data_IF_475694572157
#
_entry.id   IF_475694572157
#
_cell.length_a   1.000
_cell.length_b   1.000
_cell.length_c   1.000
_cell.angle_alpha   90.00
_cell.angle_beta   90.00
_cell.angle_gamma   90.00
#
_symmetry.space_group_name_H-M   'P 1'
#
loop_
_entity.id
_entity.type
_entity.pdbx_description
1 polymer ?
#
# COMPACT_ATOMS: atom_id res chain seq x y z
N UNK A 1 24.23 -2.10 12.31
CA UNK A 1 24.91 -1.01 12.63
C UNK A 1 24.38 -0.56 13.76
N UNK A 2 25.77 0.40 14.51
CA UNK A 2 24.69 1.26 16.18
C UNK A 2 23.45 1.53 15.74
N UNK A 3 22.77 1.75 16.23
CA UNK A 3 21.10 2.28 16.81
C UNK A 3 21.48 3.52 17.61
N UNK A 4 22.26 3.77 18.13
CA UNK A 4 22.66 4.82 19.01
C UNK A 4 23.87 5.31 18.81
N UNK A 5 23.47 6.61 18.65
CA UNK A 5 25.55 7.83 18.65
C UNK A 5 25.36 8.32 19.92
N UNK A 6 26.60 8.39 20.57
CA UNK A 6 26.89 9.78 21.13
C UNK A 6 26.56 11.12 20.24
N UNK A 7 26.50 12.18 21.15
CA UNK A 7 26.52 13.20 20.95
C UNK A 7 27.45 13.85 20.07
N UNK A 8 28.69 13.48 20.64
CA UNK A 8 30.38 13.72 19.61
C UNK A 8 30.26 13.14 18.48
N UNK A 9 29.64 11.95 17.94
CA UNK A 9 29.29 11.07 16.50
C UNK A 9 28.83 12.11 16.08
N UNK A 10 27.15 12.34 16.72
CA UNK A 10 25.86 12.76 15.98
C UNK A 10 26.72 14.12 15.50
N UNK A 11 26.93 15.19 16.06
CA UNK A 11 27.82 16.42 15.85
C UNK A 11 28.77 16.55 14.46
N UNK A 12 30.03 14.82 14.76
CA UNK A 12 30.72 15.03 13.65
C UNK A 12 30.00 15.03 12.23
N UNK A 13 28.97 13.66 12.45
CA UNK A 13 28.61 13.51 11.16
C UNK A 13 27.65 14.47 10.59
N UNK A 14 26.63 14.97 11.45
CA UNK A 14 26.08 16.40 10.81
C UNK A 14 26.82 17.46 10.35
N UNK A 15 27.92 17.57 10.63
CA UNK A 15 28.77 18.46 11.06
C UNK A 15 28.48 20.01 11.96
N UNK A 16 27.89 19.50 12.92
CA UNK A 16 26.80 20.82 13.86
C UNK A 16 27.85 21.23 15.34
N UNK A 17 27.07 22.08 15.88
CA UNK A 17 27.35 22.58 17.12
C UNK A 17 26.64 21.91 17.75
N UNK A 18 27.13 21.88 19.61
CA UNK A 18 25.73 21.24 20.14
C UNK A 18 24.62 21.72 20.30
N UNK A 19 24.63 23.10 20.52
CA UNK A 19 23.45 24.07 20.31
C UNK A 19 22.16 23.52 19.49
N UNK A 20 22.79 23.33 18.30
CA UNK A 20 21.80 22.84 16.77
C UNK A 20 21.57 21.81 17.24
N UNK A 21 22.11 20.18 17.62
CA UNK A 21 22.03 18.99 18.20
C UNK A 21 20.92 19.43 19.15
N UNK A 22 21.24 19.90 20.17
CA UNK A 22 19.96 20.09 21.26
C UNK A 22 18.67 20.59 20.56
N UNK A 23 18.74 21.79 19.72
CA UNK A 23 17.40 22.21 19.04
C UNK A 23 16.73 21.39 18.08
N UNK A 24 17.63 20.47 17.33
CA UNK A 24 17.25 19.41 16.76
C UNK A 24 16.02 18.48 17.47
N UNK A 25 16.89 17.85 18.62
CA UNK A 25 16.48 16.90 19.55
C UNK A 25 15.14 18.02 19.93
N UNK A 26 14.59 18.90 20.38
CA UNK A 26 13.85 19.87 20.83
C UNK A 26 12.58 19.95 20.18
N UNK A 27 12.64 19.79 18.89
CA UNK A 27 12.29 20.20 17.27
C UNK A 27 11.36 18.60 16.98
N UNK A 28 12.24 17.54 17.41
CA UNK A 28 11.24 16.30 17.53
C UNK A 28 12.11 15.76 15.69
N UNK A 29 13.67 16.21 15.85
CA UNK A 29 14.25 15.95 14.57
C UNK A 29 15.06 15.04 14.63
N UNK A 30 16.10 14.44 15.77
CA UNK A 30 16.49 13.95 16.71
C UNK A 30 15.87 13.46 17.38
N UNK A 31 15.80 11.64 17.31
CA UNK A 31 15.86 10.98 19.16
C UNK A 31 16.43 11.10 19.80
N UNK A 32 16.78 11.63 20.80
CA UNK A 32 17.48 11.02 22.13
C UNK A 32 16.82 10.82 23.28
N UNK A 33 17.56 9.80 23.64
CA UNK A 33 17.87 8.82 25.21
C UNK A 33 19.05 9.41 26.14
N UNK A 34 18.30 8.88 27.36
CA UNK A 34 19.50 8.97 28.32
C UNK A 34 20.61 7.65 27.93
N UNK A 35 21.79 7.91 28.13
CA UNK A 35 23.13 6.40 28.09
C UNK A 35 22.59 5.82 29.59
N UNK A 36 22.91 4.88 29.61
CA UNK A 36 22.50 3.44 30.85
C UNK A 36 23.39 3.57 31.43
N UNK A 37 25.07 3.45 30.76
CA UNK A 37 26.26 3.75 31.63
C UNK A 37 26.86 5.30 32.26
N UNK A 38 26.03 6.08 31.85
CA UNK A 38 26.07 7.59 32.48
C UNK A 38 25.19 8.50 32.38
N UNK A 39 24.38 8.11 33.28
CA UNK A 39 23.45 9.38 33.28
C UNK A 39 23.46 10.71 32.85
N UNK A 40 24.17 11.30 32.80
CA UNK A 40 24.68 12.70 32.68
C UNK A 40 24.79 12.87 31.26
N UNK A 41 24.80 11.75 30.52
CA UNK A 41 25.07 11.42 29.08
C UNK A 41 23.79 11.30 27.93
N UNK A 42 23.28 11.61 26.71
CA UNK A 42 22.23 11.96 25.77
C UNK A 42 23.17 10.84 24.83
N UNK A 43 22.69 9.49 24.03
CA UNK A 43 22.30 9.03 22.93
C UNK A 43 21.34 9.74 22.48
N UNK A 44 21.56 9.34 20.63
CA UNK A 44 20.72 9.88 20.14
C UNK A 44 20.93 9.10 18.77
N UNK A 45 19.95 9.00 18.31
CA UNK A 45 19.01 7.76 17.05
C UNK A 45 19.90 7.33 15.78
N UNK A 46 20.44 6.74 15.32
CA UNK A 46 21.70 7.03 14.10
C UNK A 46 20.97 7.29 12.76
N UNK A 47 19.30 6.31 13.00
CA UNK A 47 18.73 6.40 11.42
C UNK A 47 18.20 8.25 11.61
N UNK A 48 18.22 8.75 12.58
CA UNK A 48 17.60 10.17 12.49
C UNK A 48 19.07 11.26 11.75
N UNK A 49 19.96 11.17 12.73
CA UNK A 49 21.44 11.52 12.09
C UNK A 49 21.64 11.39 10.62
N UNK A 50 21.51 9.84 10.27
CA UNK A 50 21.60 9.64 8.73
C UNK A 50 20.39 10.43 7.84
N UNK A 51 19.20 10.36 8.45
CA UNK A 51 18.34 11.22 7.54
C UNK A 51 18.27 12.65 7.60
N UNK A 52 19.12 13.39 8.06
CA UNK A 52 19.81 14.62 8.64
C UNK A 52 20.97 14.43 7.73
N UNK A 53 21.78 13.89 7.73
CA UNK A 53 23.13 13.68 6.89
C UNK A 53 23.08 14.16 5.33
N UNK A 54 21.63 13.02 4.84
CA UNK A 54 21.33 13.15 3.49
C UNK A 54 20.24 13.95 3.27
N UNK A 55 20.09 15.09 3.87
CA UNK A 55 19.40 16.19 4.09
C UNK A 55 20.61 17.54 3.69
N UNK A 56 21.40 17.42 4.96
CA UNK A 56 23.04 18.30 4.50
C UNK A 56 23.65 17.59 3.37
N UNK A 57 24.04 17.23 2.79
CA UNK A 57 24.50 16.46 1.63
C UNK A 57 23.98 17.16 -0.13
N UNK A 58 22.46 17.28 0.25
CA UNK A 58 22.04 17.73 -0.76
C UNK A 58 21.08 19.09 -0.77
N UNK A 59 21.99 19.86 -0.21
CA UNK A 59 21.51 21.35 -0.75
C UNK A 59 21.00 21.62 -2.00
N UNK A 60 20.27 21.01 -2.40
CA UNK A 60 19.05 21.14 -3.75
C UNK A 60 17.71 22.45 -3.86
N UNK A 61 17.99 23.08 -4.72
CA UNK A 61 17.06 23.95 -5.12
C UNK A 61 15.36 23.51 -5.58
N UNK A 62 14.41 24.32 -4.76
CA UNK A 62 12.77 23.47 -4.68
C UNK A 62 12.75 22.49 -5.72
N UNK A 63 12.91 22.47 -7.50
CA UNK A 63 12.46 21.89 -8.20
C UNK A 63 12.69 20.25 -7.98
N UNK A 64 14.17 20.17 -7.36
CA UNK A 64 14.60 18.78 -7.20
C UNK A 64 14.07 17.97 -5.68
N UNK A 65 13.54 18.97 -4.88
CA UNK A 65 12.57 18.34 -3.87
C UNK A 65 11.01 17.94 -4.72
N UNK A 66 10.52 18.54 -5.57
CA UNK A 66 9.10 18.07 -5.80
C UNK A 66 9.51 16.73 -6.63
N UNK A 67 10.67 16.62 -7.34
CA UNK A 67 10.65 15.89 -8.33
C UNK A 67 11.23 14.52 -7.35
N UNK A 68 12.21 14.65 -6.18
CA UNK A 68 12.58 13.73 -5.07
C UNK A 68 11.28 13.26 -4.78
N UNK A 69 10.16 13.76 -4.19
CA UNK A 69 8.90 13.90 -3.43
C UNK A 69 8.05 12.94 -4.32
N UNK A 70 7.96 12.72 -5.34
CA UNK A 70 7.43 11.68 -6.53
C UNK A 70 7.92 10.44 -6.38
N UNK A 71 8.94 10.44 -5.92
CA UNK A 71 9.77 8.86 -6.25
C UNK A 71 10.02 8.67 -5.43
N UNK A 72 9.26 8.69 -3.90
CA UNK A 72 9.06 8.04 -2.34
C UNK A 72 10.23 8.74 -1.78
N UNK A 73 10.02 10.45 -2.02
CA UNK A 73 10.72 11.14 -1.03
C UNK A 73 9.77 11.78 -0.09
N UNK A 74 10.15 13.20 -0.36
CA UNK A 74 9.37 13.32 1.37
C UNK A 74 7.62 13.54 0.56
N UNK A 75 6.86 13.84 1.81
CA UNK A 75 5.21 13.26 1.63
C UNK A 75 4.94 14.90 0.82
N UNK A 76 4.31 14.76 -0.36
CA UNK A 76 3.47 15.62 -1.20
C UNK A 76 2.46 15.83 -0.85
N UNK A 77 1.75 14.88 -0.01
CA UNK A 77 0.17 15.88 0.17
C UNK A 77 0.16 15.51 2.09
N UNK A 78 -0.31 16.22 2.97
CA UNK A 78 -1.01 15.58 3.79
C UNK A 78 -1.85 14.80 4.28
N UNK A 79 -1.81 13.86 4.82
CA UNK A 79 -2.91 12.70 5.53
C UNK A 79 -3.16 12.35 6.32
N UNK A 80 -4.23 12.49 7.24
CA UNK A 80 -4.43 11.31 8.13
C UNK A 80 -5.21 10.21 7.96
N UNK A 81 -4.76 9.55 7.35
CA UNK A 81 -5.34 8.48 6.79
C UNK A 81 -4.36 6.86 7.26
N UNK A 82 -3.15 7.15 6.80
CA UNK A 82 -2.40 6.10 6.46
C UNK A 82 -0.41 6.53 7.02
N UNK A 83 -0.12 6.29 7.93
CA UNK A 83 1.53 6.33 8.13
C UNK A 83 2.39 5.23 7.72
N UNK A 84 3.65 5.40 7.00
CA UNK A 84 4.58 3.92 7.17
C UNK A 84 5.90 4.57 8.32
N UNK A 85 5.77 4.20 9.49
CA UNK A 85 6.99 4.32 10.51
C UNK A 85 7.64 3.46 10.98
N UNK A 86 8.99 3.52 11.68
CA UNK A 86 9.31 2.47 12.41
C UNK A 86 9.04 0.96 11.52
N UNK A 87 9.13 0.77 10.40
CA UNK A 87 8.88 -0.53 9.95
C UNK A 87 7.72 -0.49 10.20
N UNK A 88 6.55 -0.23 10.04
CA UNK A 88 5.37 -0.53 10.70
C UNK A 88 4.12 0.29 9.59
N UNK A 89 3.42 -0.48 9.25
CA UNK A 89 2.01 0.19 8.73
C UNK A 89 0.97 0.86 9.48
N UNK A 90 0.74 2.60 9.71
CA UNK A 90 -0.90 2.13 10.42
C UNK A 90 -2.09 2.77 10.05
N UNK A 91 -2.93 2.63 10.07
CA UNK A 91 -4.13 3.13 9.82
C UNK A 91 -5.00 4.26 11.00
N UNK A 92 -4.99 5.57 10.41
CA UNK A 92 -5.29 6.70 11.35
C UNK A 92 -4.71 5.95 13.12
N UNK A 93 -3.35 5.77 13.08
CA UNK A 93 -2.36 5.67 14.09
C UNK A 93 -2.70 4.50 14.97
N UNK A 94 -3.12 3.53 14.37
CA UNK A 94 -3.55 1.98 14.64
C UNK A 94 -2.83 0.94 14.01
N UNK A 95 -1.99 0.46 14.31
CA UNK A 95 -1.31 -0.82 13.87
C UNK A 95 -2.11 -1.69 12.87
N UNK A 96 -1.42 -1.31 11.52
CA UNK A 96 -2.63 -2.84 10.59
C UNK A 96 -2.41 -4.15 10.88
N UNK A 97 -1.19 -4.63 10.81
CA UNK A 97 -1.18 -5.93 11.51
C UNK A 97 -1.56 -6.79 12.27
N UNK A 98 -2.00 -5.53 14.10
CA UNK A 98 -2.67 -6.21 15.11
C UNK A 98 -4.33 -5.94 14.09
N UNK A 99 -4.69 -5.16 13.95
CA UNK A 99 -6.28 -4.58 13.15
C UNK A 99 -6.20 -5.91 12.18
N UNK A 100 -5.20 -6.48 11.45
CA UNK A 100 -5.29 -7.93 10.92
C UNK A 100 -5.95 -8.87 11.12
N UNK A 101 -5.40 -9.06 12.61
CA UNK A 101 -5.48 -10.35 13.99
C UNK A 101 -7.38 -10.38 13.62
N UNK A 102 -8.08 -9.48 13.39
CA UNK A 102 -9.75 -9.28 14.19
C UNK A 102 -10.72 -8.91 13.18
N UNK A 103 -10.01 -7.56 12.60
CA UNK A 103 -11.24 -6.96 12.11
C UNK A 103 -11.36 -7.45 10.63
N UNK A 104 -12.50 -6.57 10.48
CA UNK A 104 -12.72 -7.18 8.63
C UNK A 104 -12.49 -6.26 7.74
N UNK A 105 -12.74 -6.07 6.28
CA UNK A 105 -12.73 -5.07 5.61
C UNK A 105 -13.58 -3.86 5.91
N UNK A 106 -14.69 -4.00 5.91
CA UNK A 106 -15.60 -3.15 6.56
C UNK A 106 -15.51 -2.54 8.00
N UNK A 107 -14.97 -2.81 9.01
CA UNK A 107 -14.43 -2.48 9.88
C UNK A 107 -12.95 -1.64 9.58
N UNK A 108 -12.35 -1.85 8.93
CA UNK A 108 -11.12 -1.03 8.24
C UNK A 108 -11.94 0.34 7.15
N UNK A 109 -12.90 -0.15 6.47
CA UNK A 109 -13.72 0.95 6.01
C UNK A 109 -14.40 2.11 6.94
N UNK A 110 -14.84 1.68 7.60
CA UNK A 110 -15.13 2.24 8.88
C UNK A 110 -14.26 3.46 9.28
N UNK A 111 -13.21 2.60 10.08
CA UNK A 111 -11.76 3.15 10.49
C UNK A 111 -11.64 4.65 9.15
N UNK A 112 -10.84 4.16 8.02
CA UNK A 112 -10.61 4.68 7.09
C UNK A 112 -11.37 5.58 6.67
N UNK A 113 -12.61 5.68 6.49
CA UNK A 113 -13.54 6.94 5.98
C UNK A 113 -13.78 8.07 7.31
N UNK A 114 -13.41 7.10 8.48
CA UNK A 114 -13.84 8.12 9.92
C UNK A 114 -15.75 8.79 9.55
N UNK A 115 -15.96 7.35 9.33
CA UNK A 115 -17.60 7.29 9.73
C UNK A 115 -18.27 6.68 11.10
N UNK A 116 -17.74 6.38 11.93
CA UNK A 116 -18.03 5.84 13.31
C UNK A 116 -18.60 4.12 13.07
N UNK A 117 -19.82 4.30 13.58
CA UNK A 117 -20.85 2.82 13.78
C UNK A 117 -21.73 2.91 12.43
N UNK A 118 -21.61 3.58 11.61
CA UNK A 118 -22.10 3.46 10.49
C UNK A 118 -22.40 1.98 9.70
N UNK A 119 -23.85 1.83 9.50
CA UNK A 119 -23.95 0.58 8.48
C UNK A 119 -24.10 1.05 7.29
N UNK A 120 -23.57 0.19 6.50
CA UNK A 120 -24.06 -0.05 4.92
C UNK A 120 -25.03 -1.40 4.40
N UNK A 121 -26.29 -0.64 3.82
CA UNK A 121 -26.69 -1.65 3.77
C UNK A 121 -25.96 -2.77 2.45
N UNK A 122 -26.18 -3.75 1.85
CA UNK A 122 -26.10 -4.52 1.04
C UNK A 122 -27.09 -4.13 -0.29
N UNK A 123 -25.83 -3.42 -1.51
CA UNK A 123 -26.41 -3.06 -2.77
C UNK A 123 -26.35 -4.40 -3.65
N UNK A 124 -27.60 -4.98 -4.58
CA UNK A 124 -27.24 -5.63 -5.58
C UNK A 124 -26.82 -4.91 -6.68
N UNK A 125 -25.55 -5.32 -7.15
CA UNK A 125 -25.29 -5.05 -7.87
C UNK A 125 -25.47 -6.09 -9.27
N UNK A 126 -26.12 -5.66 -10.72
CA UNK A 126 -26.12 -6.12 -11.97
C UNK A 126 -25.06 -6.32 -12.33
N UNK A 127 -24.40 -7.62 -12.53
CA UNK A 127 -22.53 -7.61 -12.77
C UNK A 127 -22.81 -8.57 -14.00
N UNK A 128 -22.41 -7.55 -15.34
CA UNK A 128 -22.37 -8.32 -16.23
C UNK A 128 -21.43 -9.32 -16.49
N UNK A 129 -21.86 -10.13 -17.84
CA UNK A 129 -20.70 -11.76 -18.32
C UNK A 129 -19.46 -11.70 -18.43
N UNK A 130 -18.45 -12.31 -18.35
CA UNK A 130 -17.43 -12.00 -18.66
C UNK A 130 -16.11 -12.26 -17.45
N UNK A 131 -15.06 -12.27 -17.83
CA UNK A 131 -13.82 -12.26 -16.98
C UNK A 131 -13.94 -11.26 -15.77
N UNK A 132 -13.84 -11.53 -14.70
CA UNK A 132 -13.84 -10.69 -13.64
C UNK A 132 -13.19 -9.35 -13.42
N UNK A 133 -12.04 -8.97 -14.63
CA UNK A 133 -11.33 -7.84 -14.21
C UNK A 133 -12.47 -7.09 -15.41
N UNK A 134 -12.96 -7.74 -16.62
CA UNK A 134 -14.03 -7.00 -17.33
C UNK A 134 -15.12 -6.26 -16.65
N UNK A 135 -15.34 -7.36 -15.79
CA UNK A 135 -16.53 -6.97 -14.97
C UNK A 135 -16.65 -5.98 -14.24
N UNK A 136 -15.43 -5.55 -13.52
CA UNK A 136 -15.37 -4.63 -12.66
C UNK A 136 -15.28 -3.29 -13.17
N UNK A 137 -14.40 -3.26 -14.45
CA UNK A 137 -14.54 -1.80 -15.12
C UNK A 137 -15.42 -1.30 -15.63
N UNK A 138 -16.66 -2.53 -16.39
CA UNK A 138 -17.49 -2.26 -16.68
C UNK A 138 -18.47 -1.46 -15.57
N UNK A 139 -18.80 -2.26 -14.39
CA UNK A 139 -19.59 -2.02 -13.42
C UNK A 139 -19.42 -0.21 -13.03
N UNK A 140 -18.04 -0.01 -12.37
CA UNK A 140 -17.19 0.92 -12.24
C UNK A 140 -17.84 2.05 -13.12
N UNK A 141 -17.30 1.48 -14.52
CA UNK A 141 -17.40 2.93 -15.50
C UNK A 141 -18.82 3.31 -15.76
N UNK A 142 -20.02 2.25 -15.46
CA UNK A 142 -21.00 2.48 -15.58
C UNK A 142 -21.53 3.62 -14.49
N UNK A 143 -21.07 3.17 -13.34
CA UNK A 143 -21.40 4.34 -12.08
C UNK A 143 -20.82 5.14 -12.04
N UNK A 144 -18.95 6.03 -13.07
CA UNK A 144 -18.58 6.67 -13.48
C UNK A 144 -19.70 7.87 -14.01
N UNK A 145 -20.16 6.85 -15.00
CA UNK A 145 -21.11 7.83 -15.76
C UNK A 145 -22.51 8.66 -15.31
N UNK A 146 -22.74 8.14 -13.76
CA UNK A 146 -24.10 8.19 -13.31
C UNK A 146 -23.82 9.05 -11.50
N UNK A 147 -22.99 8.65 -11.43
CA UNK A 147 -22.71 9.17 -9.51
C UNK A 147 -22.70 10.51 -9.96
N UNK A 148 -22.93 10.42 -8.81
CA UNK A 148 -23.06 12.57 -8.48
C UNK A 148 -21.86 13.02 -8.34
N UNK A 149 -21.22 13.91 -8.54
CA UNK A 149 -19.95 15.15 -8.32
C UNK A 149 -20.06 14.80 -6.53
N UNK A 150 -19.04 14.45 -6.20
CA UNK A 150 -18.84 15.17 -4.47
C UNK A 150 -19.15 16.26 -4.07
N UNK A 151 -18.68 17.29 -4.77
CA UNK A 151 -18.88 18.65 -3.99
C UNK A 151 -20.27 19.43 -3.81
N UNK A 152 -20.75 19.31 -2.40
CA UNK A 152 -21.78 19.92 -1.30
C UNK A 152 -22.64 18.53 -1.15
N UNK A 153 -22.05 17.69 -1.64
CA UNK A 153 -22.93 16.52 -0.74
C UNK A 153 -22.70 16.40 0.78
N UNK A 154 -23.16 16.13 1.78
CA UNK A 154 -23.47 15.60 3.17
C UNK A 154 -22.70 14.81 3.25
N UNK A 155 -21.64 14.31 4.29
CA UNK A 155 -20.64 13.13 4.64
C UNK A 155 -21.78 11.85 4.99
N UNK A 156 -22.62 11.97 5.21
CA UNK A 156 -23.46 10.98 5.66
C UNK A 156 -23.93 9.92 4.07
N UNK A 157 -24.18 10.86 2.90
CA UNK A 157 -24.53 10.91 2.01
C UNK A 157 -23.28 10.02 0.76
N UNK A 158 -21.78 10.75 1.36
CA UNK A 158 -20.77 10.39 0.61
C UNK A 158 -20.12 8.63 1.37
N UNK A 159 -20.35 8.76 2.25
CA UNK A 159 -20.48 7.12 3.10
C UNK A 159 -21.08 6.03 2.46
N UNK A 160 -22.16 6.30 2.23
CA UNK A 160 -22.99 5.36 1.61
C UNK A 160 -22.68 5.02 0.46
N UNK A 161 -22.43 6.13 -0.25
CA UNK A 161 -21.75 5.75 -1.95
C UNK A 161 -20.87 4.94 -1.59
N UNK A 162 -19.86 5.59 -1.19
CA UNK A 162 -18.22 4.95 -0.52
C UNK A 162 -18.74 3.50 -0.40
N UNK A 163 -19.11 3.01 0.04
CA UNK A 163 -19.76 1.69 0.78
C UNK A 163 -20.43 0.89 -0.37
N UNK A 164 -21.04 1.56 -1.34
CA UNK A 164 -22.25 1.28 -2.16
C UNK A 164 -20.64 0.96 -3.94
N UNK A 165 -19.87 1.45 -3.81
CA UNK A 165 -18.71 1.51 -4.71
C UNK A 165 -17.36 0.43 -4.37
N UNK A 166 -17.50 0.06 -3.39
CA UNK A 166 -17.15 -1.03 -2.80
C UNK A 166 -17.37 -1.83 -2.89
N UNK A 167 -19.15 -2.13 -2.74
CA UNK A 167 -19.77 -3.41 -2.81
C UNK A 167 -20.07 -3.87 -4.19
N UNK A 168 -20.38 -2.50 -5.47
CA UNK A 168 -20.13 -3.36 -6.50
C UNK A 168 -19.14 -3.62 -6.70
N UNK A 169 -17.57 -2.99 -6.77
CA UNK A 169 -16.52 -4.04 -6.95
C UNK A 169 -16.05 -5.20 -6.54
N UNK A 170 -16.68 -5.44 -5.50
CA UNK A 170 -16.49 -6.22 -4.81
C UNK A 170 -17.23 -7.44 -5.28
N UNK A 171 -18.70 -6.97 -5.68
CA UNK A 171 -19.94 -7.72 -6.46
C UNK A 171 -19.10 -8.19 -7.77
N UNK A 172 -19.02 -7.34 -8.84
CA UNK A 172 -17.91 -7.41 -9.82
C UNK A 172 -16.80 -8.92 -9.67
N UNK A 173 -16.30 -8.74 -8.57
CA UNK A 173 -15.16 -9.97 -8.18
C UNK A 173 -15.83 -11.48 -8.51
N UNK A 174 -16.65 -11.32 -7.37
CA UNK A 174 -18.06 -12.44 -7.11
C UNK A 174 -18.49 -13.12 -7.89
N UNK A 175 -18.66 -12.42 -9.08
CA UNK A 175 -19.40 -13.03 -9.94
C UNK A 175 -20.79 -12.85 -9.94
N UNK A 176 -20.98 -11.81 -8.87
CA UNK A 176 -22.72 -11.68 -8.35
C UNK A 176 -22.65 -11.13 -6.71
N UNK A 177 -24.12 -10.44 -6.76
CA UNK A 177 -24.39 -9.93 -5.04
C UNK A 177 -24.26 -10.98 -4.35
N UNK A 178 -23.73 -10.66 -3.16
CA UNK A 178 -23.84 -11.35 -1.89
C UNK A 178 -23.93 -10.94 -0.71
N UNK A 179 -24.26 -11.75 0.19
CA UNK A 179 -24.82 -11.23 1.90
C UNK A 179 -23.42 -12.01 2.31
N UNK A 180 -22.85 -11.16 3.57
CA UNK A 180 -22.11 -10.77 5.08
C UNK A 180 -21.10 -10.23 4.28
N UNK A 181 -20.15 -10.44 5.30
CA UNK A 181 -18.60 -10.09 5.59
C UNK A 181 -17.77 -10.08 3.65
N UNK A 182 -17.51 -9.48 3.09
CA UNK A 182 -16.72 -9.64 1.66
C UNK A 182 -15.50 -10.50 1.71
N UNK A 183 -14.74 -10.85 2.51
CA UNK A 183 -13.88 -12.00 2.70
C UNK A 183 -14.84 -13.34 2.56
N UNK A 184 -15.86 -13.70 3.05
CA UNK A 184 -16.76 -14.69 2.76
C UNK A 184 -17.29 -14.79 1.32
N UNK A 185 -18.00 -13.60 1.34
CA UNK A 185 -18.10 -13.40 -0.02
C UNK A 185 -17.47 -13.85 -1.37
N UNK A 186 -15.99 -13.56 -1.02
CA UNK A 186 -14.88 -13.88 -1.87
C UNK A 186 -14.67 -15.18 -1.83
N UNK A 187 -14.33 -16.32 -0.61
CA UNK A 187 -14.07 -17.52 -0.21
C UNK A 187 -15.04 -17.94 -1.08
N UNK A 188 -16.68 -17.88 -0.94
CA UNK A 188 -17.35 -18.52 -1.76
C UNK A 188 -17.43 -18.40 -3.26
N UNK A 189 -17.34 -17.72 -3.52
CA UNK A 189 -16.87 -16.95 -5.53
C UNK A 189 -15.93 -17.95 -5.69
N UNK A 190 -14.41 -18.38 -4.73
CA UNK A 190 -13.68 -19.54 -4.90
C UNK A 190 -14.17 -20.74 -4.44
N UNK A 191 -14.95 -20.99 -3.93
CA UNK A 191 -15.02 -22.59 -3.52
C UNK A 191 -14.09 -22.97 -2.44
N UNK A 192 -13.24 -21.69 -1.36
CA UNK A 192 -12.32 -22.17 -0.32
C UNK A 192 -13.31 -21.41 0.72
N UNK A 193 -14.41 -21.61 1.26
CA UNK A 193 -14.68 -21.18 2.28
C UNK A 193 -14.29 -21.59 3.87
N UNK A 194 -14.18 -22.74 4.02
CA UNK A 194 -13.53 -23.32 5.21
C UNK A 194 -12.10 -23.18 5.46
N UNK A 195 -10.90 -23.09 4.49
CA UNK A 195 -9.80 -22.53 4.31
C UNK A 195 -9.33 -20.89 4.50
N UNK A 196 -10.04 -20.70 2.94
CA UNK A 196 -9.56 -19.20 2.66
C UNK A 196 -10.26 -18.07 3.46
N UNK A 197 -11.00 -18.26 3.86
CA UNK A 197 -12.07 -17.15 4.74
C UNK A 197 -11.17 -16.31 5.63
N UNK A 198 -10.45 -17.01 6.75
CA UNK A 198 -9.46 -16.06 7.53
C UNK A 198 -8.34 -15.86 6.63
N UNK A 199 -7.38 -16.13 6.03
CA UNK A 199 -6.18 -15.57 5.10
C UNK A 199 -6.66 -14.61 4.51
N UNK A 200 -7.82 -14.97 3.97
CA UNK A 200 -8.33 -14.06 3.12
C UNK A 200 -8.88 -12.28 3.54
N UNK A 201 -9.30 -12.92 4.80
CA UNK A 201 -10.10 -11.58 5.48
C UNK A 201 -8.63 -10.72 6.08
N UNK A 202 -7.62 -11.25 6.53
CA UNK A 202 -6.00 -10.53 6.80
C UNK A 202 -5.76 -10.06 5.45
N UNK A 203 -5.42 -10.72 4.65
CA UNK A 203 -5.18 -10.15 3.01
C UNK A 203 -5.81 -8.47 2.79
N UNK A 204 -7.03 -8.67 3.24
CA UNK A 204 -7.69 -7.66 2.36
C UNK A 204 -7.79 -6.77 3.49
N UNK A 205 -7.57 -6.52 5.12
CA UNK A 205 -7.08 -5.70 5.63
C UNK A 205 -5.70 -5.22 5.84
N UNK A 206 -4.58 -5.72 5.54
CA UNK A 206 -3.11 -5.38 4.94
C UNK A 206 -3.50 -4.51 3.93
N UNK A 207 -3.76 -5.40 2.82
CA UNK A 207 -4.00 -4.43 1.54
C UNK A 207 -5.05 -3.15 1.70
N UNK A 208 -5.56 -2.69 2.53
CA UNK A 208 -6.86 -1.76 2.44
C UNK A 208 -6.93 -0.47 2.14
N UNK A 209 -5.13 0.13 2.50
CA UNK A 209 -4.98 1.44 2.42
C UNK A 209 -3.07 0.71 2.56
N UNK A 210 -2.08 2.22 1.38
CA UNK A 210 -0.95 1.87 1.53
C UNK A 210 0.08 3.10 1.77
N UNK A 211 -0.62 4.43 1.99
CA UNK A 211 -0.50 5.79 1.52
C UNK A 211 -0.15 6.11 -0.11
N UNK A 212 0.71 7.21 0.06
CA UNK A 212 0.48 7.68 -1.37
C UNK A 212 0.75 7.14 -2.34
N UNK A 213 0.74 6.08 -2.70
CA UNK A 213 0.89 5.22 -4.13
C UNK A 213 0.39 5.76 -4.98
N UNK A 214 0.57 5.12 -6.62
CA UNK A 214 0.37 5.77 -7.52
C UNK A 214 -0.99 5.53 -8.19
N UNK A 215 -1.67 4.25 -7.51
CA UNK A 215 -3.08 4.56 -7.92
C UNK A 215 -4.09 5.39 -7.14
N UNK A 216 -3.92 5.59 -5.65
CA UNK A 216 -4.02 6.04 -4.19
C UNK A 216 -4.11 7.89 -4.93
N UNK A 217 -2.27 8.28 -5.41
CA UNK A 217 -2.74 9.57 -6.06
C UNK A 217 -3.48 10.04 -7.07
N UNK A 218 -3.56 8.75 -8.07
CA UNK A 218 -4.72 9.05 -8.98
C UNK A 218 -5.78 9.06 -8.75
N UNK A 219 -6.23 8.34 -7.83
CA UNK A 219 -7.68 8.11 -7.16
C UNK A 219 -7.89 9.59 -6.21
N UNK A 220 -7.14 10.97 -5.59
CA UNK A 220 -6.68 12.08 -5.16
C UNK A 220 -6.89 13.15 -6.56
N UNK A 221 -5.91 12.78 -7.42
CA UNK A 221 -5.98 13.94 -8.30
C UNK A 221 -7.42 13.73 -8.65
N UNK A 222 -8.01 12.82 -9.04
CA UNK A 222 -9.71 12.81 -9.84
C UNK A 222 -10.69 13.22 -8.73
N UNK A 223 -10.48 13.35 -7.42
CA UNK A 223 -10.98 13.77 -6.72
C UNK A 223 -10.92 15.51 -6.13
N UNK A 224 -9.92 15.75 -6.42
CA UNK A 224 -9.65 17.16 -6.42
C UNK A 224 -10.23 18.43 -7.25
N UNK A 225 -10.65 17.26 -8.52
CA UNK A 225 -11.81 18.12 -9.83
C UNK A 225 -13.08 18.13 -8.92
N UNK A 226 -13.20 17.48 -7.75
CA UNK A 226 -14.74 17.49 -7.58
C UNK A 226 -15.89 16.30 -8.00
N UNK A 227 -14.94 15.31 -9.01
CA UNK A 227 -15.80 13.98 -9.78
C UNK A 227 -16.17 13.11 -8.42
N UNK A 228 -17.44 12.11 -8.94
CA UNK A 228 -17.57 11.68 -8.45
C UNK A 228 -16.54 10.18 -7.36
N UNK A 229 -17.16 9.74 -6.16
CA UNK A 229 -16.36 8.62 -5.76
C UNK A 229 -16.01 7.12 -6.64
N UNK A 230 -16.94 6.78 -7.58
CA UNK A 230 -16.91 5.88 -8.43
C UNK A 230 -16.09 6.64 -9.40
N UNK A 231 -15.94 7.53 -10.12
CA UNK A 231 -14.90 8.35 -10.66
C UNK A 231 -13.54 7.95 -10.15
N UNK A 232 -13.46 8.61 -8.65
CA UNK A 232 -11.59 8.46 -8.41
C UNK A 232 -11.84 7.16 -7.92
N UNK A 233 -12.25 5.79 -7.98
CA UNK A 233 -12.07 4.14 -8.32
C UNK A 233 -12.22 3.80 -9.37
N UNK A 234 -12.74 4.55 -10.29
CA UNK A 234 -11.86 4.31 -11.34
C UNK A 234 -10.40 4.29 -12.11
N UNK A 235 -10.23 5.63 -11.61
CA UNK A 235 -8.93 5.89 -11.39
C UNK A 235 -8.00 5.26 -10.93
N UNK A 236 -7.96 5.26 -9.41
CA UNK A 236 -7.43 4.09 -8.88
C UNK A 236 -6.97 3.01 -9.35
N UNK A 237 -8.37 2.59 -9.65
CA UNK A 237 -7.90 0.79 -10.71
C UNK A 237 -7.47 1.14 -11.92
N UNK A 238 -7.57 2.32 -12.94
CA UNK A 238 -6.48 2.14 -13.72
C UNK A 238 -5.32 1.82 -13.61
N UNK A 239 -4.97 3.30 -12.79
CA UNK A 239 -3.47 3.36 -12.32
C UNK A 239 -2.86 2.01 -11.81
N UNK A 240 -3.85 1.13 -10.82
CA UNK A 240 -3.62 -0.07 -10.18
C UNK A 240 -3.34 -1.03 -11.61
N UNK A 241 -3.84 -1.48 -12.68
CA UNK A 241 -3.78 -1.87 -13.90
C UNK A 241 -2.70 -2.07 -14.55
N UNK A 242 -1.85 -1.20 -14.26
CA UNK A 242 -0.42 -1.06 -14.59
C UNK A 242 0.44 -1.71 -13.95
N UNK A 243 1.46 -2.73 -15.12
CA UNK A 243 2.40 -3.76 -15.16
C UNK A 243 3.77 -3.19 -13.80
N UNK A 244 3.85 -2.11 -13.64
CA UNK A 244 4.55 -1.22 -12.83
C UNK A 244 4.30 -1.27 -11.09
N UNK A 245 2.42 -1.27 -11.08
CA UNK A 245 1.66 -1.22 -9.50
C UNK A 245 1.44 -2.74 -9.70
N UNK A 246 -0.18 -2.57 -10.02
CA UNK A 246 -0.60 -4.08 -9.69
C UNK A 246 -0.15 -5.46 -10.29
N UNK A 247 1.00 -5.23 -11.22
CA UNK A 247 1.37 -6.26 -11.95
C UNK A 247 2.69 -7.01 -11.23
N UNK A 248 2.73 -7.19 -10.01
CA UNK A 248 3.88 -7.54 -9.54
C UNK A 248 3.37 -9.60 -9.73
N UNK A 249 2.18 -9.40 -8.74
CA UNK A 249 1.58 -10.87 -8.43
C UNK A 249 1.89 -11.94 -9.59
N UNK A 250 1.51 -11.65 -11.28
CA UNK A 250 1.77 -11.98 -12.36
C UNK A 250 3.24 -12.44 -12.34
N UNK A 251 4.31 -11.46 -12.16
CA UNK A 251 5.49 -12.01 -12.07
C UNK A 251 6.11 -12.53 -11.39
N UNK A 252 5.73 -12.63 -10.15
CA UNK A 252 6.30 -13.87 -8.84
C UNK A 252 5.18 -15.19 -9.49
N UNK A 253 4.41 -15.25 -9.88
CA UNK A 253 3.74 -16.89 -10.75
C UNK A 253 4.75 -17.20 -11.85
N UNK A 254 4.87 -16.24 -12.88
CA UNK A 254 6.03 -16.13 -13.73
C UNK A 254 7.27 -16.77 -13.45
N UNK A 255 7.53 -16.50 -12.00
CA UNK A 255 9.04 -16.91 -11.40
C UNK A 255 8.54 -18.32 -10.79
N UNK A 256 7.98 -18.94 -10.34
CA UNK A 256 7.54 -19.53 -9.54
C UNK A 256 7.37 -21.31 -10.62
N UNK A 257 7.18 -20.46 -11.94
CA UNK A 257 6.46 -21.35 -12.68
C UNK A 257 8.14 -21.45 -13.38
N UNK A 258 8.55 -20.79 -13.77
CA UNK A 258 10.57 -21.04 -14.31
C UNK A 258 11.07 -21.85 -12.83
N UNK A 259 10.95 -21.65 -11.46
CA UNK A 259 11.30 -22.90 -10.40
C UNK A 259 11.13 -24.38 -10.87
N UNK A 260 9.31 -24.31 -11.16
CA UNK A 260 8.64 -25.63 -11.67
C UNK A 260 9.63 -26.07 -13.15
N UNK A 261 9.27 -25.43 -13.60
CA UNK A 261 10.14 -25.98 -15.17
C UNK A 261 11.74 -26.53 -14.94
N UNK A 262 12.76 -25.27 -14.80
CA UNK A 262 13.89 -25.79 -14.19
C UNK A 262 14.87 -25.83 -13.36
N UNK A 263 13.96 -26.12 -12.06
CA UNK A 263 14.93 -26.31 -10.43
C UNK A 263 14.72 -25.22 -10.11
N UNK A 264 14.53 -24.80 -8.93
CA UNK A 264 15.22 -23.39 -8.32
C UNK A 264 16.47 -22.62 -8.66
N UNK A 265 17.12 -23.49 -8.34
CA UNK A 265 18.54 -23.18 -8.42
C UNK A 265 19.30 -22.43 -9.61
N UNK A 266 18.90 -23.24 -11.06
CA UNK A 266 18.97 -22.67 -12.61
C UNK A 266 17.68 -21.35 -12.89
N UNK A 267 16.64 -21.56 -12.15
CA UNK A 267 15.91 -20.54 -12.64
C UNK A 267 16.41 -19.28 -11.82
N UNK A 268 17.03 -18.96 -10.60
CA UNK A 268 17.53 -18.14 -9.65
C UNK A 268 18.77 -17.55 -10.54
N UNK A 269 19.88 -18.52 -10.72
CA UNK A 269 20.87 -17.89 -11.44
C UNK A 269 20.89 -17.23 -12.96
N UNK A 270 19.67 -17.66 -13.36
CA UNK A 270 19.51 -17.29 -14.99
C UNK A 270 19.52 -15.98 -14.86
N UNK A 271 18.91 -15.21 -13.83
CA UNK A 271 17.83 -14.38 -13.66
C UNK A 271 19.11 -12.99 -13.27
N UNK A 272 19.48 -13.91 -11.96
CA UNK A 272 20.39 -13.45 -11.76
C UNK A 272 21.78 -13.04 -12.67
N UNK A 273 22.24 -13.65 -13.54
CA UNK A 273 23.20 -13.38 -14.25
C UNK A 273 23.08 -12.11 -15.46
N UNK A 274 21.35 -12.18 -15.84
CA UNK A 274 20.81 -10.96 -16.62
C UNK A 274 20.57 -9.54 -15.66
N UNK A 275 20.83 -9.28 -14.53
CA UNK A 275 20.55 -8.45 -13.60
C UNK A 275 19.43 -8.21 -13.28
N UNK A 276 18.35 -8.97 -13.59
CA UNK A 276 16.76 -8.95 -13.98
C UNK A 276 16.35 -9.14 -12.08
N UNK A 277 15.60 -8.45 -11.54
CA UNK A 277 14.80 -8.05 -10.49
C UNK A 277 14.12 -9.63 -10.12
N UNK A 278 14.30 -9.71 -9.23
CA UNK A 278 13.22 -11.34 -8.35
C UNK A 278 11.66 -10.68 -8.31
N UNK A 279 11.16 -10.57 -9.14
CA UNK A 279 9.87 -10.16 -8.28
C UNK A 279 9.33 -10.59 -7.07
N UNK A 280 8.39 -9.80 -5.87
CA UNK A 280 7.77 -10.24 -5.07
C UNK A 280 8.71 -10.10 -3.93
N UNK A 281 9.95 -9.74 -3.94
CA UNK A 281 11.50 -9.65 -2.83
C UNK A 281 11.64 -7.85 -2.57
N UNK A 282 12.29 -7.80 -1.39
CA UNK A 282 12.16 -6.12 -1.42
C UNK A 282 11.43 -5.38 -1.07
N UNK A 283 11.61 -4.35 -0.47
CA UNK A 283 10.29 -2.66 -0.43
C UNK A 283 10.48 -1.55 -0.40
N UNK A 284 10.95 -0.55 -0.83
CA UNK A 284 11.36 0.69 -0.46
C UNK A 284 11.62 1.41 0.84
N UNK A 285 9.66 1.51 1.56
CA UNK A 285 9.38 1.37 2.61
C UNK A 285 9.79 0.63 3.73
N UNK A 286 10.34 -0.76 3.50
CA UNK A 286 10.77 -1.71 4.63
C UNK A 286 12.04 -2.12 4.12
N UNK A 287 12.48 -1.39 4.21
CA UNK A 287 14.31 -2.12 4.43
C UNK A 287 14.68 -3.43 5.08
N UNK A 288 13.54 -3.23 6.13
CA UNK A 288 14.14 -4.99 6.69
C UNK A 288 12.67 -5.53 7.27
N UNK A 289 12.25 -5.91 5.90
CA UNK A 289 10.87 -6.57 5.62
C UNK A 289 10.16 -6.04 5.46
N UNK A 290 9.32 -6.42 5.02
CA UNK A 290 7.39 -5.89 4.85
C UNK A 290 6.47 -6.65 5.85
N UNK A 291 5.84 -6.09 6.68
CA UNK A 291 5.44 -6.25 7.89
C UNK A 291 4.16 -6.90 7.73
N UNK A 292 3.17 -6.24 6.59
CA UNK A 292 2.06 -7.14 5.91
C UNK A 292 2.37 -8.44 5.36
N UNK A 293 3.72 -8.84 4.54
CA UNK A 293 3.69 -10.28 4.29
C UNK A 293 4.13 -11.40 5.13
N UNK A 294 5.19 -10.61 6.73
CA UNK A 294 4.64 -11.57 7.95
C UNK A 294 3.70 -11.57 8.62
N UNK A 295 2.64 -11.15 8.14
CA UNK A 295 1.39 -10.99 8.99
C UNK A 295 0.30 -11.88 8.27
N UNK A 296 0.73 -11.63 7.47
CA UNK A 296 -0.34 -12.73 6.17
C UNK A 296 0.10 -14.46 6.29
N UNK A 297 1.87 -14.42 5.75
CA UNK A 297 2.08 -15.53 6.00
C UNK A 297 1.74 -16.03 7.66
N UNK A 298 1.47 -15.21 8.92
CA UNK A 298 1.18 -16.12 10.40
C UNK A 298 -0.53 -16.59 9.98
N UNK A 299 -0.98 -16.56 8.47
CA UNK A 299 -2.54 -17.03 8.36
C UNK A 299 -2.58 -18.29 7.74
N UNK A 300 -1.46 -18.89 7.18
CA UNK A 300 -1.44 -20.00 6.28
C UNK A 300 -0.53 -20.65 6.62
N UNK A 301 -0.18 -21.87 6.17
CA UNK A 301 1.28 -22.51 5.76
C UNK A 301 1.59 -22.23 4.33
N UNK A 302 2.51 -21.40 4.30
CA UNK A 302 2.70 -21.41 2.81
C UNK A 302 3.24 -23.17 1.94
N UNK A 303 2.98 -23.22 0.49
CA UNK A 303 3.80 -24.43 -0.22
C UNK A 303 4.60 -24.23 -0.34
N UNK A 304 5.28 -25.51 0.03
CA UNK A 304 6.44 -26.01 -0.13
C UNK A 304 7.70 -25.57 -1.13
N UNK A 305 7.06 -25.16 -2.46
CA UNK A 305 7.50 -24.28 -3.11
C UNK A 305 8.12 -22.73 -3.25
N UNK A 306 7.20 -22.16 -2.24
CA UNK A 306 7.34 -21.04 -1.77
C UNK A 306 8.08 -20.83 -1.04
N UNK A 307 8.14 -21.48 -0.09
CA UNK A 307 9.15 -21.83 1.17
C UNK A 307 10.72 -21.57 0.67
N UNK A 308 10.28 -22.40 -0.51
CA UNK A 308 11.57 -22.80 -0.48
C UNK A 308 12.30 -21.76 -1.64
N UNK A 309 11.71 -21.09 -2.07
CA UNK A 309 12.08 -20.06 -2.90
C UNK A 309 12.42 -19.27 -2.04
N UNK A 310 11.36 -18.39 -1.32
CA UNK A 310 11.83 -17.41 -0.08
C UNK A 310 13.09 -17.69 0.83
N UNK A 311 13.32 -18.97 1.29
CA UNK A 311 14.61 -19.60 1.76
C UNK A 311 15.82 -18.96 0.84
N UNK A 312 16.10 -19.52 -0.47
CA UNK A 312 17.31 -19.67 -1.45
C UNK A 312 17.26 -17.84 -1.74
N UNK A 313 16.11 -17.40 -1.97
CA UNK A 313 16.16 -15.71 -2.67
C UNK A 313 16.53 -14.69 -1.59
N UNK A 314 16.49 -15.24 -0.11
CA UNK A 314 16.76 -14.38 1.43
C UNK A 314 18.34 -15.13 1.52
N UNK A 315 18.30 -15.67 1.59
CA UNK A 315 20.03 -16.42 1.47
C UNK A 315 20.78 -15.59 0.30
N UNK A 316 20.22 -15.73 -0.85
CA UNK A 316 20.97 -14.98 -2.00
C UNK A 316 20.91 -13.28 -2.36
N UNK A 317 20.38 -12.74 -1.58
CA UNK A 317 19.58 -11.57 -1.90
C UNK A 317 19.82 -10.80 -0.57
N UNK A 318 20.01 -11.46 0.71
CA UNK A 318 19.31 -10.68 2.03
C UNK A 318 17.75 -9.97 1.97
N UNK A 319 16.88 -10.12 0.77
CA UNK A 319 15.70 -9.68 0.65
C UNK A 319 14.53 -10.58 0.96
N UNK A 320 13.98 -9.54 2.15
CA UNK A 320 12.71 -10.33 2.58
C UNK A 320 11.18 -10.38 1.38
N UNK A 321 10.13 -11.90 1.55
CA UNK A 321 9.11 -12.08 1.14
C UNK A 321 8.10 -10.47 1.17
N UNK A 322 7.94 -9.64 -0.14
CA UNK A 322 6.99 -8.31 0.14
C UNK A 322 5.46 -8.78 0.16
N UNK A 323 4.43 -8.28 0.35
CA UNK A 323 3.11 -8.57 0.11
C UNK A 323 2.55 -9.04 -0.82
N UNK A 324 3.25 -8.95 -2.20
CA UNK A 324 2.55 -9.58 -3.61
C UNK A 324 3.19 -11.25 -4.04
N UNK A 325 4.25 -11.30 -3.08
CA UNK A 325 5.06 -12.83 -2.73
C UNK A 325 4.03 -13.40 -1.85
N UNK A 326 3.68 -13.10 -0.80
CA UNK A 326 2.71 -13.83 0.10
C UNK A 326 1.02 -13.89 -0.39
N UNK A 327 0.66 -13.00 -1.62
CA UNK A 327 -0.75 -13.25 -1.96
C UNK A 327 -0.32 -13.90 -2.93
N UNK A 328 0.36 -14.40 -3.70
CA UNK A 328 0.66 -15.01 -4.62
C UNK A 328 0.86 -16.50 -3.99
N UNK A 329 1.56 -16.89 -2.96
CA UNK A 329 1.65 -17.89 -1.96
C UNK A 329 0.41 -18.39 -1.76
N UNK A 330 -0.82 -17.47 -1.01
CA UNK A 330 -2.05 -17.73 -0.96
C UNK A 330 -3.13 -17.66 -1.75
N UNK A 331 -2.59 -17.49 -3.22
CA UNK A 331 -3.49 -18.06 -3.77
C UNK A 331 -3.32 -19.29 -4.53
N UNK A 332 -1.87 -19.54 -4.57
CA UNK A 332 -1.51 -21.38 -4.71
C UNK A 332 -2.02 -22.27 -3.32
N UNK A 333 -1.55 -21.71 -1.94
CA UNK A 333 -2.47 -22.29 -1.55
C UNK A 333 -3.90 -22.58 -1.43
N UNK A 334 -4.65 -21.57 -1.51
CA UNK A 334 -6.10 -21.77 -1.93
C UNK A 334 -6.35 -22.65 -2.96
N UNK A 335 -5.45 -22.63 -4.07
CA UNK A 335 -5.77 -23.11 -5.77
C UNK A 335 -6.48 -21.80 -6.37
N UNK A 336 -6.30 -20.59 -6.09
CA UNK A 336 -6.82 -19.59 -6.51
C UNK A 336 -7.44 -19.33 -7.97
N UNK A 337 -7.50 -18.78 -8.89
CA UNK A 337 -7.14 -17.98 -10.23
C UNK A 337 -6.23 -17.21 -10.45
N UNK A 338 -5.60 -17.15 -11.42
CA UNK A 338 -4.46 -16.18 -11.52
C UNK A 338 -4.94 -15.10 -11.33
N UNK A 339 -6.24 -14.65 -11.46
CA UNK A 339 -6.17 -13.47 -10.98
C UNK A 339 -6.71 -12.84 -10.21
N UNK A 340 -6.70 -14.04 -8.70
CA UNK A 340 -7.21 -13.70 -7.82
C UNK A 340 -6.16 -12.57 -6.64
N UNK A 341 -4.65 -12.78 -6.91
CA UNK A 341 -4.12 -11.60 -6.09
C UNK A 341 -4.28 -10.42 -6.49
N UNK A 342 -4.90 -9.95 -7.59
CA UNK A 342 -5.05 -8.82 -8.01
C UNK A 342 -6.31 -8.47 -7.45
N UNK A 343 -7.34 -9.02 -7.60
CA UNK A 343 -8.54 -9.27 -6.87
C UNK A 343 -8.70 -8.71 -5.46
N UNK A 344 -8.18 -9.65 -4.83
CA UNK A 344 -7.92 -8.98 -3.44
C UNK A 344 -7.26 -7.92 -3.01
N UNK A 345 -5.90 -7.62 -4.08
CA UNK A 345 -5.59 -6.35 -3.72
C UNK A 345 -6.67 -4.99 -4.41
N UNK A 346 -7.29 -5.01 -5.35
CA UNK A 346 -8.37 -4.83 -6.09
C UNK A 346 -9.49 -3.76 -5.04
N UNK A 347 -10.12 -5.14 -4.34
CA UNK A 347 -11.10 -4.78 -3.64
C UNK A 347 -10.45 -4.32 -2.17
N UNK A 348 -9.21 -4.87 -1.55
CA UNK A 348 -9.05 -4.14 -0.46
C UNK A 348 -8.84 -2.78 -0.82
N UNK A 349 -7.66 -2.63 -1.41
CA UNK A 349 -7.11 -1.14 -1.86
C UNK A 349 -8.40 -0.02 -2.49
N UNK A 350 -9.43 -0.74 -2.49
CA UNK A 350 -10.87 0.38 -3.51
C UNK A 350 -11.14 1.27 -1.73
N UNK A 351 -10.83 0.42 -0.51
CA UNK A 351 -11.21 1.12 0.72
C UNK A 351 -10.24 2.27 0.48
N UNK A 352 -9.47 2.58 0.66
CA UNK A 352 -8.11 3.73 0.97
C UNK A 352 -8.22 4.49 -0.11
N UNK A 353 -8.58 4.31 -1.66
CA UNK A 353 -9.00 5.54 -2.64
C UNK A 353 -10.28 5.50 -2.31
N UNK A 354 -11.34 5.04 -1.64
CA UNK A 354 -12.29 5.82 -1.16
C UNK A 354 -12.04 7.05 0.14
N UNK A 355 -11.11 6.31 0.76
CA UNK A 355 -10.95 7.36 1.71
C UNK A 355 -9.88 8.50 1.76
N UNK A 356 -8.84 8.43 0.52
CA UNK A 356 -8.31 9.97 0.16
C UNK A 356 -9.21 10.09 -0.43
N UNK A 357 -9.81 9.90 -1.40
CA UNK A 357 -10.98 10.95 -2.63
C UNK A 357 -12.10 11.47 -1.36
N UNK A 358 -12.44 11.21 -0.62
CA UNK A 358 -13.00 12.01 1.17
C UNK A 358 -12.16 13.41 1.56
N UNK A 359 -10.96 12.37 2.23
CA UNK A 359 -9.92 13.75 2.62
C UNK A 359 -9.87 14.84 1.64
N UNK A 360 -9.28 14.30 0.27
CA UNK A 360 -9.22 14.97 -0.90
C UNK A 360 -10.73 15.97 -1.08
N UNK A 361 -11.51 15.64 -0.84
CA UNK A 361 -12.68 16.73 -1.18
C UNK A 361 -13.00 17.20 -0.01
N UNK A 362 -12.77 17.20 1.27
CA UNK A 362 -12.59 17.87 2.20
C UNK A 362 -11.63 19.13 2.19
N UNK A 363 -10.71 19.08 1.72
CA UNK A 363 -9.70 20.09 1.46
C UNK A 363 -10.32 21.01 0.60
N UNK A 364 -11.14 20.73 -0.66
CA UNK A 364 -11.64 21.72 -1.41
C UNK A 364 -10.82 21.94 -2.48
N UNK A 365 -9.22 21.83 -2.42
CA UNK A 365 -8.21 22.04 -3.24
C UNK A 365 -7.64 21.34 -4.34
N UNK A 366 -7.96 22.02 -5.73
CA UNK A 366 -7.44 21.47 -7.34
C UNK A 366 -5.88 20.58 -6.95
N UNK A 367 -5.88 20.08 -7.49
CA UNK A 367 -4.40 19.26 -7.53
C UNK A 367 -3.87 19.47 -8.41
N UNK A 368 -3.02 20.94 -8.94
CA UNK A 368 -3.20 21.22 -10.29
C UNK A 368 -1.64 21.42 -10.53
N UNK A 369 -0.78 20.55 -10.65
CA UNK A 369 1.18 21.16 -11.10
C UNK A 369 1.44 21.39 -12.15
N UNK A 370 2.52 22.48 -11.79
CA UNK A 370 3.20 23.28 -13.33
C UNK A 370 4.25 21.76 -13.63
N UNK A 371 4.57 22.22 -14.93
CA UNK A 371 5.54 21.35 -15.56
C UNK A 371 6.59 22.45 -16.03
N UNK A 372 8.33 22.24 -15.42
CA UNK A 372 9.56 23.07 -16.18
C UNK A 372 8.91 22.33 -17.40
N UNK A 373 8.95 23.37 -18.37
CA UNK A 373 9.15 23.05 -19.71
C UNK A 373 10.85 23.25 -20.03
N UNK A 374 11.38 22.31 -20.83
CA UNK A 374 12.76 21.57 -21.37
C UNK A 374 12.63 21.69 -22.91
N UNK A 375 11.79 21.67 -23.23
CA UNK A 375 11.54 22.43 -25.17
C UNK A 375 12.27 23.06 -25.39
N UNK A 376 12.22 23.75 -26.55
CA UNK A 376 12.56 24.73 -27.60
C UNK A 376 12.53 25.96 -27.42
N UNK A 377 13.20 26.89 -26.84
CA UNK A 377 12.20 28.16 -26.30
C UNK A 377 11.66 28.91 -27.52
N UNK A 378 10.22 29.32 -26.96
CA UNK A 378 10.08 30.26 -27.72
C UNK A 378 10.31 30.54 -28.96
N UNK A 379 10.08 31.26 -30.31
CA UNK A 379 10.51 31.95 -31.08
C UNK A 379 10.17 33.92 -30.92
#
# INVERSE_FOLDING_TARGET
MQDWLTAQEAMARLGLKPQTLYAYVSRGLIEARGDAGDSRRSLYRAEDVARLEHRKARGRRPAAIAEDAIAYGEPVLSSSITTIERGGLWYRGQDATRLAESAKLEDIARLLWDCGTQRFPPLATIVPPGEPLSRVFAVIAARTATDRPMVGRAKKALYLEAAAVLDTLVDAIAGGPGDGPIHARLARAWGCETEGAEPIRRALVLLADHELNASTFAARVTASTGASLAACAMAGLAALSGPLHGGVAPRVLALMREIERDGLEAALAARLETGAKLPGFGHPLYPDGDPRARALFAAFEPPPAYAQAQAAIAALTGEEPNIDFALSALAAKLSLPETAPFQIFAAARCTGWLAHALEQNETGRLIRPRARYVGPAPA
#
